data_IF_829176945142
#
_entry.id   IF_829176945142
#
_cell.length_a   1.000
_cell.length_b   1.000
_cell.length_c   1.000
_cell.angle_alpha   90.00
_cell.angle_beta   90.00
_cell.angle_gamma   90.00
#
_symmetry.space_group_name_H-M   'P 1'
#
loop_
_entity.id
_entity.type
_entity.pdbx_description
1 polymer ?
#
# COMPACT_ATOMS: atom_id res chain seq x y z
N UNK A 1 -6.72 27.46 -16.96
CA UNK A 1 -6.73 26.72 -15.98
C UNK A 1 -7.54 25.79 -16.85
N UNK A 2 -7.21 24.39 -16.81
CA UNK A 2 -7.71 22.87 -17.41
C UNK A 2 -9.32 23.23 -16.81
N UNK A 3 -10.10 22.61 -17.76
CA UNK A 3 -11.80 22.26 -16.78
C UNK A 3 -11.35 21.64 -15.94
N UNK A 4 -10.81 20.66 -15.87
CA UNK A 4 -11.15 19.62 -14.75
C UNK A 4 -10.70 20.16 -13.24
N UNK A 5 -9.72 21.27 -13.34
CA UNK A 5 -9.65 22.39 -11.83
C UNK A 5 -10.58 23.24 -11.51
N UNK A 6 -11.52 23.42 -12.58
CA UNK A 6 -12.10 24.52 -12.54
C UNK A 6 -13.57 23.81 -11.32
N UNK A 7 -13.96 22.70 -11.91
CA UNK A 7 -14.61 21.76 -11.15
C UNK A 7 -14.23 21.37 -9.93
N UNK A 8 -13.07 21.35 -9.64
CA UNK A 8 -12.36 21.14 -8.15
C UNK A 8 -12.39 22.19 -7.09
N UNK A 9 -11.99 23.32 -8.10
CA UNK A 9 -12.36 24.43 -7.32
C UNK A 9 -13.73 24.61 -6.74
N UNK A 10 -14.87 25.14 -7.83
CA UNK A 10 -16.15 24.98 -6.93
C UNK A 10 -16.44 23.97 -6.12
N UNK A 11 -15.92 22.29 -6.07
CA UNK A 11 -16.37 21.75 -4.70
C UNK A 11 -15.42 21.85 -3.61
N UNK A 12 -14.26 22.81 -3.75
CA UNK A 12 -13.74 23.20 -2.26
C UNK A 12 -14.23 24.39 -1.74
N UNK A 13 -15.10 24.87 -3.01
CA UNK A 13 -16.27 26.42 -2.24
C UNK A 13 -17.29 25.92 -1.79
N UNK A 14 -17.64 24.89 -2.40
CA UNK A 14 -18.95 23.88 -1.86
C UNK A 14 -18.86 23.37 -0.29
N UNK A 15 -17.48 22.97 -0.38
CA UNK A 15 -16.86 22.35 0.88
C UNK A 15 -16.81 23.48 2.08
N UNK A 16 -16.75 24.51 1.43
CA UNK A 16 -16.17 25.84 2.33
C UNK A 16 -14.41 25.41 3.04
N UNK A 17 -14.25 25.06 1.95
CA UNK A 17 -12.31 25.07 2.44
C UNK A 17 -11.57 26.43 1.64
N UNK A 18 -12.46 27.10 0.59
CA UNK A 18 -12.06 28.45 -0.03
C UNK A 18 -13.15 29.13 0.06
N UNK A 19 -12.85 30.61 -0.05
CA UNK A 19 -13.31 31.97 0.03
C UNK A 19 -14.21 31.93 -1.68
N UNK A 20 -15.71 32.53 -1.74
CA UNK A 20 -15.82 32.61 -2.96
C UNK A 20 -14.84 33.28 -4.26
N UNK A 21 -14.34 34.60 -3.66
CA UNK A 21 -13.62 35.41 -4.38
C UNK A 21 -11.73 34.28 -4.15
N UNK A 22 -11.60 33.35 -3.63
CA UNK A 22 -10.49 32.82 -3.64
C UNK A 22 -10.10 32.04 -5.00
N UNK A 23 -8.59 32.12 -5.48
CA UNK A 23 -8.33 31.40 -6.46
C UNK A 23 -6.76 30.46 -6.21
N UNK A 24 -7.46 29.51 -5.84
CA UNK A 24 -6.40 28.48 -5.09
C UNK A 24 -4.86 28.09 -5.94
N UNK A 25 -3.99 28.00 -5.07
CA UNK A 25 -2.87 27.60 -6.38
C UNK A 25 -2.61 26.27 -6.17
N UNK A 26 -2.63 25.42 -7.17
CA UNK A 26 -1.94 23.92 -7.24
C UNK A 26 -1.03 23.84 -7.37
N UNK A 27 0.17 23.04 -6.47
CA UNK A 27 0.97 22.68 -6.46
C UNK A 27 1.28 21.17 -6.99
N UNK A 28 1.60 20.65 -8.08
CA UNK A 28 1.59 19.33 -8.32
C UNK A 28 2.45 18.72 -7.46
N UNK A 29 2.11 17.34 -6.24
CA UNK A 29 2.79 16.91 -5.67
C UNK A 29 3.11 15.76 -6.78
N UNK A 30 4.77 15.20 -6.74
CA UNK A 30 5.46 14.14 -7.35
C UNK A 30 5.33 12.75 -6.64
N UNK A 31 5.25 11.86 -7.94
CA UNK A 31 5.51 10.25 -7.42
C UNK A 31 4.24 9.48 -7.79
N UNK A 32 3.30 9.77 -7.83
CA UNK A 32 1.22 9.24 -7.95
C UNK A 32 1.51 8.72 -9.54
N UNK A 33 1.73 7.76 -9.88
CA UNK A 33 1.19 6.85 -11.35
C UNK A 33 -0.14 6.76 -11.47
N UNK A 34 -0.89 6.58 -10.62
CA UNK A 34 -2.85 6.45 -10.65
C UNK A 34 -3.47 7.68 -10.23
N UNK A 35 -3.15 8.74 -9.40
CA UNK A 35 -3.93 9.55 -9.69
C UNK A 35 -3.03 11.18 -9.86
N UNK A 36 -3.84 12.21 -9.92
CA UNK A 36 -3.34 13.41 -10.09
C UNK A 36 -2.95 13.81 -8.50
N UNK A 37 -2.34 14.55 -8.00
CA UNK A 37 -2.46 14.83 -6.29
C UNK A 37 -1.97 16.12 -6.64
N UNK A 38 -2.19 17.61 -6.18
CA UNK A 38 -2.25 18.04 -5.56
C UNK A 38 -2.09 18.95 -4.42
N UNK A 39 -0.88 19.81 -3.97
CA UNK A 39 -1.02 20.44 -2.46
C UNK A 39 -1.47 22.09 -3.33
N UNK A 40 -2.65 21.99 -2.50
CA UNK A 40 -3.18 23.34 -2.63
C UNK A 40 -3.65 24.40 -1.58
N UNK A 41 -2.86 25.48 -1.68
CA UNK A 41 -2.79 26.37 -0.90
C UNK A 41 -4.00 27.40 -0.79
N UNK A 42 -4.67 27.40 0.51
CA UNK A 42 -5.96 27.80 1.04
C UNK A 42 -5.82 29.35 1.88
N UNK A 43 -6.12 30.03 2.04
CA UNK A 43 -6.53 30.70 3.26
C UNK A 43 -6.82 30.29 5.27
N UNK A 44 -7.16 28.77 4.61
CA UNK A 44 -7.35 28.12 5.65
C UNK A 44 -6.63 27.15 6.02
N UNK A 45 -5.07 27.44 5.20
CA UNK A 45 -3.75 26.27 5.05
C UNK A 45 -3.84 25.54 3.82
N UNK A 46 -2.96 24.99 3.53
CA UNK A 46 -2.70 24.09 2.51
C UNK A 46 -3.82 22.25 3.01
N UNK A 47 -4.30 22.11 1.66
CA UNK A 47 -4.71 21.07 1.78
C UNK A 47 -4.27 20.13 0.84
N UNK A 48 -4.36 18.72 0.85
CA UNK A 48 -3.88 18.14 -0.22
C UNK A 48 -5.43 17.57 -0.95
N UNK A 49 -5.66 17.70 -2.48
CA UNK A 49 -6.52 16.93 -3.62
C UNK A 49 -5.98 16.01 -4.54
N UNK A 50 -6.42 14.90 -4.10
CA UNK A 50 -6.68 13.89 -5.21
C UNK A 50 -7.12 13.38 -6.16
N UNK A 51 -7.38 12.85 -6.95
CA UNK A 51 -8.34 12.83 -8.12
C UNK A 51 -7.17 11.29 -9.21
N UNK A 52 -8.21 10.37 -9.75
CA UNK A 52 -7.89 9.17 -9.61
C UNK A 52 -7.45 9.30 -11.32
N UNK A 53 -6.68 8.73 -12.01
CA UNK A 53 -6.66 8.73 -13.24
C UNK A 53 -7.28 6.93 -14.16
N UNK A 54 -7.93 7.50 -15.24
CA UNK A 54 -8.45 6.22 -16.03
C UNK A 54 -7.75 5.53 -16.49
N UNK A 55 -6.48 5.62 -16.54
CA UNK A 55 -5.64 5.15 -17.31
C UNK A 55 -3.97 5.69 -16.33
N UNK A 56 -3.57 4.53 -15.83
CA UNK A 56 -2.43 4.84 -15.24
C UNK A 56 -0.97 5.05 -15.67
N UNK A 57 -0.20 5.94 -15.22
CA UNK A 57 0.73 6.58 -15.82
C UNK A 57 2.00 5.53 -15.79
N UNK A 58 2.35 4.18 -16.39
CA UNK A 58 3.16 3.31 -16.43
C UNK A 58 3.32 2.88 -18.01
N UNK A 59 4.42 1.74 -18.05
CA UNK A 59 4.80 1.91 -19.45
C UNK A 59 3.77 0.76 -20.18
N UNK A 60 3.63 0.03 -19.41
CA UNK A 60 1.83 -0.57 -20.04
C UNK A 60 0.80 -0.20 -20.17
N UNK A 61 0.12 -0.48 -20.79
CA UNK A 61 -1.34 0.18 -21.00
C UNK A 61 -1.84 -0.41 -19.85
N UNK A 62 -2.53 0.12 -18.44
CA UNK A 62 -3.30 -0.23 -17.47
C UNK A 62 -4.31 0.73 -17.01
N UNK A 63 -5.47 0.04 -17.95
CA UNK A 63 -6.59 0.76 -17.18
C UNK A 63 -7.12 0.61 -15.64
N UNK A 64 -7.75 1.69 -15.26
CA UNK A 64 -8.56 1.57 -13.88
C UNK A 64 -9.38 2.22 -13.29
N UNK A 65 -10.43 1.77 -12.89
CA UNK A 65 -11.68 2.14 -12.36
C UNK A 65 -11.68 3.71 -11.68
N UNK A 66 -12.31 4.69 -12.12
CA UNK A 66 -11.90 5.95 -11.10
C UNK A 66 -12.97 6.07 -9.58
N UNK A 67 -13.58 4.99 -9.69
CA UNK A 67 -14.52 4.40 -8.44
C UNK A 67 -13.25 4.21 -7.33
N UNK A 68 -12.11 3.64 -7.77
CA UNK A 68 -10.96 3.79 -6.47
C UNK A 68 -10.73 4.54 -5.71
N UNK A 69 -10.87 5.90 -6.26
CA UNK A 69 -11.23 7.28 -4.98
C UNK A 69 -11.79 6.77 -4.04
N UNK A 70 -13.01 6.52 -4.35
CA UNK A 70 -14.20 6.53 -3.22
C UNK A 70 -13.69 5.50 -2.42
N UNK A 71 -13.34 4.01 -2.47
CA UNK A 71 -12.39 3.63 -1.96
C UNK A 71 -11.80 3.62 -1.49
N UNK A 72 -10.90 4.60 -1.61
CA UNK A 72 -9.67 5.17 -0.54
C UNK A 72 -10.36 5.86 0.79
N UNK A 73 -11.25 6.58 0.05
CA UNK A 73 -12.06 7.84 0.83
C UNK A 73 -12.98 7.14 2.07
N UNK A 74 -13.38 5.94 1.57
CA UNK A 74 -14.44 5.19 3.11
C UNK A 74 -12.79 4.42 3.93
N UNK A 75 -11.83 3.76 2.86
CA UNK A 75 -10.99 3.57 4.00
C UNK A 75 -10.20 4.29 5.14
N UNK A 76 -10.34 5.46 4.47
CA UNK A 76 -9.56 6.68 5.32
C UNK A 76 -10.40 6.97 6.84
N UNK A 77 -11.51 7.28 6.18
CA UNK A 77 -12.92 7.27 7.19
C UNK A 77 -12.60 6.12 8.14
N UNK A 78 -13.01 5.18 7.44
CA UNK A 78 -13.17 3.76 8.27
C UNK A 78 -11.87 3.73 9.41
N UNK A 79 -10.48 3.40 8.76
CA UNK A 79 -9.62 3.66 9.84
C UNK A 79 -9.53 4.84 10.58
N UNK A 80 -9.76 6.19 10.56
CA UNK A 80 -9.92 7.38 11.19
C UNK A 80 -10.79 6.95 12.29
N UNK A 81 -11.52 5.97 12.49
CA UNK A 81 -12.56 5.28 13.44
C UNK A 81 -11.91 4.81 14.69
N UNK A 82 -10.55 4.04 13.81
CA UNK A 82 -10.39 3.10 14.78
C UNK A 82 -9.07 3.63 15.90
N UNK A 83 -8.28 4.89 14.70
CA UNK A 83 -7.08 5.29 15.35
C UNK A 83 -7.19 6.76 14.17
N UNK A 84 -7.44 8.03 14.25
CA UNK A 84 -7.92 9.07 13.90
C UNK A 84 -5.94 9.51 13.41
N UNK A 85 -4.83 9.61 14.10
CA UNK A 85 -3.58 9.59 14.07
C UNK A 85 -2.90 8.96 13.15
N UNK A 86 -3.56 7.73 12.62
CA UNK A 86 -2.70 7.07 11.61
C UNK A 86 -3.18 7.14 9.93
N UNK A 87 -4.10 8.18 9.59
CA UNK A 87 -4.55 8.70 8.35
C UNK A 87 -4.88 10.21 8.14
N UNK A 88 -4.51 10.74 7.58
CA UNK A 88 -4.87 12.62 6.61
C UNK A 88 -6.96 12.56 6.83
N UNK A 89 -6.87 13.75 7.98
CA UNK A 89 -8.73 13.74 7.61
C UNK A 89 -9.11 13.99 6.47
N UNK A 90 -10.16 13.34 5.71
CA UNK A 90 -10.70 13.85 4.62
C UNK A 90 -11.37 14.64 5.13
N UNK A 91 -11.37 15.75 4.03
CA UNK A 91 -11.99 17.53 4.74
C UNK A 91 -13.40 17.58 3.73
N UNK A 92 -12.84 17.11 2.18
CA UNK A 92 -14.27 17.23 1.36
C UNK A 92 -14.46 15.89 0.08
N UNK A 93 -15.50 15.54 -0.16
CA UNK A 93 -15.41 14.93 -0.97
C UNK A 93 -16.37 15.46 -2.29
N UNK A 94 -15.63 15.04 -3.75
CA UNK A 94 -16.14 15.67 -4.68
C UNK A 94 -16.52 14.41 -5.98
N UNK A 95 -17.73 14.06 -5.46
CA UNK A 95 -17.88 12.88 -6.35
C UNK A 95 -18.03 12.94 -7.83
N UNK A 96 -18.32 13.90 -8.32
CA UNK A 96 -18.90 14.32 -10.05
C UNK A 96 -17.31 13.94 -10.43
N UNK A 97 -16.59 14.98 -9.87
CA UNK A 97 -15.15 14.76 -10.41
C UNK A 97 -14.04 13.76 -9.98
N UNK A 98 -14.81 12.91 -9.21
CA UNK A 98 -14.00 11.49 -8.52
C UNK A 98 -12.91 11.95 -7.56
N UNK A 99 -13.21 13.01 -7.20
CA UNK A 99 -12.15 13.97 -6.29
C UNK A 99 -12.38 13.84 -5.07
N UNK A 100 -11.53 14.17 -3.95
CA UNK A 100 -11.69 14.49 -2.45
C UNK A 100 -10.08 15.39 -2.59
N UNK A 101 -10.81 15.91 -0.81
CA UNK A 101 -9.65 16.79 -0.27
C UNK A 101 -9.71 16.33 1.37
N UNK A 102 -8.32 16.10 1.44
CA UNK A 102 -7.13 15.57 3.03
C UNK A 102 -6.89 16.84 3.55
N UNK A 103 -6.52 16.59 4.60
CA UNK A 103 -5.77 17.62 5.50
C UNK A 103 -4.10 17.58 4.49
N UNK A 104 -3.46 18.27 4.45
CA UNK A 104 -1.83 18.41 4.38
C UNK A 104 -1.49 18.24 5.47
N UNK A 105 -0.28 16.99 5.65
CA UNK A 105 0.64 17.17 7.10
C UNK A 105 1.81 17.61 6.59
N UNK A 106 2.32 19.06 7.00
CA UNK A 106 3.59 19.60 7.04
C UNK A 106 4.71 18.65 7.77
N UNK A 107 6.00 18.76 7.45
CA UNK A 107 7.24 18.01 7.90
C UNK A 107 6.91 16.70 8.58
N UNK A 108 5.94 15.83 7.71
CA UNK A 108 5.78 14.41 7.55
C UNK A 108 6.29 13.83 6.50
N UNK A 109 7.91 13.23 6.49
CA UNK A 109 8.43 12.87 5.55
C UNK A 109 8.31 11.77 4.76
N UNK A 110 7.90 11.10 4.12
CA UNK A 110 7.58 9.48 3.32
C UNK A 110 8.61 8.58 4.01
N UNK A 111 7.63 7.56 4.48
CA UNK A 111 9.18 6.22 5.10
C UNK A 111 10.08 6.33 4.10
N UNK A 112 9.49 6.06 3.06
CA UNK A 112 10.78 5.58 1.75
C UNK A 112 11.45 6.45 1.91
N UNK A 113 11.65 7.95 2.09
CA UNK A 113 12.55 8.92 1.64
C UNK A 113 13.40 8.72 2.99
N UNK A 114 12.77 8.45 4.16
CA UNK A 114 13.63 8.05 5.27
C UNK A 114 14.53 7.00 5.30
N UNK A 115 14.41 5.88 4.79
CA UNK A 115 14.71 4.62 4.80
C UNK A 115 16.13 5.18 3.46
N UNK A 116 15.59 5.45 2.52
CA UNK A 116 16.46 6.21 1.44
C UNK A 116 17.61 7.17 1.92
N UNK A 117 17.55 7.71 3.42
CA UNK A 117 18.22 8.84 3.49
C UNK A 117 18.68 8.15 5.01
N UNK A 118 19.12 6.93 5.20
CA UNK A 118 19.54 5.64 6.07
C UNK A 118 18.96 6.21 7.48
N UNK A 119 17.91 6.99 7.53
CA UNK A 119 17.15 6.52 8.85
C UNK A 119 16.18 5.75 9.14
N UNK A 120 16.79 4.41 9.08
CA UNK A 120 16.07 3.31 9.57
C UNK A 120 15.67 3.08 11.38
N UNK A 121 14.51 3.31 10.87
CA UNK A 121 14.09 2.99 12.88
C UNK A 121 13.29 1.83 13.05
N UNK A 122 13.57 0.76 13.70
CA UNK A 122 12.78 -0.50 13.95
C UNK A 122 11.33 -0.36 14.77
N UNK A 123 11.53 0.66 15.89
CA UNK A 123 10.22 0.69 16.91
C UNK A 123 9.50 1.82 15.51
N UNK A 124 9.43 2.46 14.75
CA UNK A 124 8.55 2.99 13.45
C UNK A 124 8.12 2.09 12.93
N UNK A 125 8.64 1.10 12.10
CA UNK A 125 8.47 -0.06 11.79
C UNK A 125 7.25 -1.04 12.10
N UNK A 126 7.62 -1.06 13.67
CA UNK A 126 6.82 -1.98 14.58
C UNK A 126 5.44 -1.41 14.93
N UNK A 127 5.26 0.40 14.98
CA UNK A 127 4.49 1.58 15.21
C UNK A 127 3.25 0.55 13.84
N UNK A 128 4.16 0.45 12.08
CA UNK A 128 3.34 0.61 11.39
C UNK A 128 2.84 -1.09 11.40
N UNK A 129 3.18 -2.47 11.77
CA UNK A 129 2.61 -3.39 12.24
C UNK A 129 1.57 -3.51 13.01
N UNK A 130 1.80 -2.43 14.05
CA UNK A 130 0.50 -2.31 15.14
C UNK A 130 -0.63 -1.86 14.80
N UNK A 131 -0.27 -0.61 13.84
CA UNK A 131 -1.52 0.31 13.75
C UNK A 131 -2.46 -0.33 12.52
N UNK A 132 -1.66 -1.05 11.41
CA UNK A 132 -2.42 -1.77 10.47
C UNK A 132 -3.25 -3.37 11.06
N UNK A 133 -2.47 -3.85 12.12
CA UNK A 133 -3.29 -4.78 12.47
C UNK A 133 -4.39 -4.32 13.65
N UNK A 134 -4.42 -3.42 13.92
CA UNK A 134 -5.18 -2.50 14.71
C UNK A 134 -6.36 -2.57 14.03
N UNK A 135 -6.18 -1.92 12.38
CA UNK A 135 -7.55 -1.54 11.60
C UNK A 135 -8.09 -2.95 11.43
N UNK A 136 -7.74 -4.32 11.23
CA UNK A 136 -7.87 -5.71 10.79
C UNK A 136 -8.48 -5.79 11.98
N UNK A 137 -7.91 -5.98 12.97
CA UNK A 137 -8.57 -6.86 14.27
C UNK A 137 -10.11 -5.83 14.54
N UNK A 138 -10.11 -4.45 14.58
CA UNK A 138 -11.37 -4.08 14.32
C UNK A 138 -12.71 -3.93 13.42
N UNK A 139 -12.19 -4.25 12.44
CA UNK A 139 -12.67 -5.02 11.09
C UNK A 139 -13.41 -6.11 10.55
N UNK A 140 -12.29 -7.55 11.79
CA UNK A 140 -12.30 -8.59 11.40
C UNK A 140 -13.92 -8.83 11.39
N UNK A 141 -14.58 -9.96 10.24
CA UNK A 141 -15.61 -10.14 10.64
C UNK A 141 -17.13 -9.30 10.55
N UNK A 142 -16.66 -8.14 10.23
CA UNK A 142 -18.03 -7.19 10.18
C UNK A 142 -18.52 -7.54 8.46
N UNK A 143 -19.76 -7.64 9.02
CA UNK A 143 -20.66 -7.47 7.82
C UNK A 143 -20.93 -6.32 7.26
N UNK A 144 -20.95 -5.27 7.93
CA UNK A 144 -21.30 -3.65 7.19
C UNK A 144 -19.47 -3.16 6.65
N UNK A 145 -18.70 -3.71 7.17
CA UNK A 145 -17.43 -3.32 6.27
C UNK A 145 -17.32 -4.05 4.85
N UNK A 146 -17.91 -5.28 4.93
CA UNK A 146 -17.73 -6.51 3.83
C UNK A 146 -18.91 -5.97 2.45
N UNK A 147 -19.52 -5.19 3.06
CA UNK A 147 -20.48 -4.61 1.90
C UNK A 147 -20.55 -3.55 1.47
N UNK A 148 -19.52 -2.64 2.46
CA UNK A 148 -18.92 -1.49 2.04
C UNK A 148 -17.71 -1.74 0.66
N UNK A 149 -16.69 -2.82 1.25
CA UNK A 149 -15.49 -3.00 0.33
C UNK A 149 -15.33 -4.36 -0.24
N UNK A 150 -17.02 -4.52 -0.99
CA UNK A 150 -16.89 -5.31 -2.24
C UNK A 150 -16.67 -5.25 -3.35
N UNK A 151 -15.00 -4.83 -3.06
CA UNK A 151 -14.09 -4.44 -4.22
C UNK A 151 -12.89 -5.15 -4.65
N UNK A 152 -13.84 -6.45 -4.72
CA UNK A 152 -13.01 -7.86 -5.16
C UNK A 152 -12.38 -7.79 -6.81
N UNK A 153 -13.50 -7.64 -7.73
CA UNK A 153 -12.81 -7.08 -8.77
C UNK A 153 -12.07 -6.06 -9.35
N UNK A 154 -11.64 -4.91 -8.77
CA UNK A 154 -10.62 -3.82 -8.62
C UNK A 154 -9.75 -4.66 -7.97
N UNK A 155 -9.60 -4.92 -6.70
CA UNK A 155 -8.38 -5.93 -6.14
C UNK A 155 -7.75 -6.52 -7.04
N UNK A 156 -8.63 -7.64 -7.60
CA UNK A 156 -7.71 -8.15 -8.27
C UNK A 156 -7.33 -7.89 -9.92
N UNK A 157 -7.95 -7.28 -10.43
CA UNK A 157 -7.43 -5.96 -11.58
C UNK A 157 -6.05 -5.43 -10.99
N UNK A 158 -5.70 -4.92 -10.21
CA UNK A 158 -5.11 -4.24 -9.69
C UNK A 158 -4.17 -4.55 -8.80
N UNK A 159 -4.04 -6.16 -8.43
CA UNK A 159 -3.14 -6.53 -6.93
C UNK A 159 -2.67 -8.25 -7.56
N UNK A 160 -4.40 -8.71 -7.91
CA UNK A 160 -4.02 -10.52 -8.19
C UNK A 160 -3.52 -10.64 -9.61
N UNK A 161 -3.99 -10.05 -10.64
CA UNK A 161 -3.65 -10.59 -12.02
C UNK A 161 -2.43 -10.07 -11.94
N UNK A 162 -1.72 -8.39 -12.01
CA UNK A 162 -0.69 -8.39 -12.58
C UNK A 162 0.46 -8.29 -11.61
N UNK A 163 0.43 -9.12 -10.50
CA UNK A 163 1.21 -8.95 -9.85
C UNK A 163 1.00 -11.44 -10.15
N UNK A 164 0.33 -11.69 -9.30
CA UNK A 164 0.64 -13.13 -8.98
C UNK A 164 0.16 -13.79 -10.62
N UNK A 165 -0.97 -13.64 -11.00
CA UNK A 165 -1.20 -14.15 -12.70
C UNK A 165 -0.44 -13.82 -13.64
N UNK A 166 0.43 -12.94 -13.89
CA UNK A 166 1.38 -12.35 -14.81
C UNK A 166 2.91 -12.97 -14.53
N UNK A 167 3.00 -13.79 -13.29
CA UNK A 167 4.20 -14.21 -12.70
C UNK A 167 3.79 -15.79 -13.03
N UNK A 168 2.63 -16.28 -12.37
CA UNK A 168 2.78 -17.56 -12.74
C UNK A 168 2.80 -17.96 -14.66
N UNK A 169 2.49 -17.13 -15.18
CA UNK A 169 2.42 -17.08 -16.86
C UNK A 169 3.86 -17.18 -17.00
N UNK A 170 4.59 -16.80 -16.41
CA UNK A 170 6.24 -16.36 -17.16
C UNK A 170 6.79 -17.55 -16.53
N UNK A 171 6.42 -18.36 -15.19
CA UNK A 171 7.38 -18.89 -14.21
C UNK A 171 6.73 -20.35 -14.16
N UNK A 172 6.61 -21.06 -15.59
CA UNK A 172 5.45 -22.40 -15.52
C UNK A 172 6.33 -23.52 -14.27
N UNK A 173 7.52 -23.66 -13.92
CA UNK A 173 7.67 -24.74 -13.20
C UNK A 173 7.19 -23.64 -11.40
N UNK A 174 6.27 -22.90 -11.00
CA UNK A 174 5.82 -22.03 -10.26
C UNK A 174 4.47 -21.83 -10.28
N UNK A 175 4.09 -21.64 -11.57
CA UNK A 175 2.65 -21.93 -11.71
C UNK A 175 1.47 -22.11 -11.01
N UNK A 176 1.16 -23.14 -10.34
CA UNK A 176 0.59 -23.96 -10.05
C UNK A 176 0.70 -23.43 -8.27
N UNK A 177 1.87 -23.42 -7.85
CA UNK A 177 2.16 -22.52 -6.52
C UNK A 177 1.30 -21.43 -6.28
N UNK A 178 1.84 -20.40 -7.61
CA UNK A 178 1.49 -19.13 -7.79
C UNK A 178 -0.23 -18.65 -7.95
N UNK A 179 -0.85 -19.78 -8.78
CA UNK A 179 -2.28 -19.74 -9.04
C UNK A 179 -2.86 -20.32 -7.77
N UNK A 180 -2.68 -21.38 -6.70
CA UNK A 180 -3.25 -21.82 -5.46
C UNK A 180 -2.83 -20.34 -4.84
N UNK A 181 -1.78 -19.72 -4.81
CA UNK A 181 -1.50 -18.39 -3.47
C UNK A 181 -2.62 -17.24 -4.14
N UNK A 182 -2.72 -17.07 -5.74
CA UNK A 182 -3.47 -16.31 -5.92
C UNK A 182 -5.55 -16.72 -5.41
N UNK A 183 -5.51 -17.80 -5.75
CA UNK A 183 -6.72 -18.67 -5.19
C UNK A 183 -6.90 -18.38 -4.37
N UNK A 184 -6.34 -18.29 -3.34
CA UNK A 184 -6.87 -18.65 -1.39
C UNK A 184 -6.50 -17.42 -1.00
N UNK A 185 -5.76 -15.95 -1.23
CA UNK A 185 -5.88 -14.38 -1.49
C UNK A 185 -7.25 -13.73 -1.78
N UNK A 186 -7.33 -14.59 -3.21
CA UNK A 186 -9.25 -14.02 -3.46
C UNK A 186 -10.42 -14.50 -3.04
N UNK A 187 -9.95 -15.62 -2.46
CA UNK A 187 -11.37 -16.36 -1.12
C UNK A 187 -11.41 -16.00 -0.16
N UNK A 188 -10.44 -15.60 0.46
CA UNK A 188 -10.56 -14.94 1.89
C UNK A 188 -11.41 -14.18 2.16
N UNK A 189 -12.25 -13.79 3.11
CA UNK A 189 -13.02 -12.66 3.57
C UNK A 189 -12.86 -12.25 4.56
N UNK A 190 -12.32 -11.84 5.40
CA UNK A 190 -11.83 -11.61 7.11
C UNK A 190 -11.78 -10.47 7.28
N UNK A 191 -11.02 -9.43 6.67
CA UNK A 191 -10.68 -7.99 7.29
C UNK A 191 -10.42 -6.78 6.56
N UNK A 192 -10.70 -5.71 6.53
CA UNK A 192 -10.24 -4.40 5.65
C UNK A 192 -9.14 -4.09 5.06
N UNK A 193 -8.74 -4.61 4.36
CA UNK A 193 -7.58 -4.73 3.62
C UNK A 193 -6.89 -3.61 3.14
N UNK A 194 -5.54 -3.04 3.06
CA UNK A 194 -5.62 -1.25 2.47
C UNK A 194 -4.87 -1.81 1.40
N UNK A 195 -4.52 -2.68 0.76
CA UNK A 195 -4.36 -3.37 -0.74
C UNK A 195 -2.93 -2.27 -1.20
N UNK A 196 -2.05 -1.43 -0.58
CA UNK A 196 -1.00 -1.11 -0.95
C UNK A 196 0.17 -0.40 0.40
N UNK A 197 0.13 -1.23 1.14
CA UNK A 197 0.64 -0.85 2.55
C UNK A 197 2.24 -1.35 2.21
N UNK A 198 2.74 0.06 2.32
CA UNK A 198 4.25 -0.30 1.30
C UNK A 198 4.80 1.37 2.01
N UNK A 199 6.56 1.70 2.17
CA UNK A 199 7.54 2.85 2.79
C UNK A 199 6.98 4.00 1.61
N UNK A 200 6.73 4.00 0.38
CA UNK A 200 5.81 5.10 -0.26
C UNK A 200 4.39 5.64 0.27
N UNK A 201 4.08 4.75 0.73
CA UNK A 201 2.13 5.52 1.13
C UNK A 201 2.27 5.51 2.64
N UNK A 202 3.54 5.74 3.35
CA UNK A 202 3.41 5.66 4.90
C UNK A 202 4.25 7.36 5.63
N UNK A 203 3.71 8.03 5.73
CA UNK A 203 4.27 9.53 6.61
C UNK A 203 4.89 9.15 7.53
N UNK A 204 5.88 9.56 8.00
CA UNK A 204 6.56 9.23 9.46
C UNK A 204 6.13 10.93 10.16
N UNK A 205 5.04 10.60 10.97
CA UNK A 205 4.10 11.77 11.58
C UNK A 205 5.06 11.90 13.47
N UNK A 206 5.08 12.61 14.10
CA UNK A 206 5.47 12.67 15.40
C UNK A 206 4.78 11.39 16.31
N UNK A 207 3.86 11.20 15.99
CA UNK A 207 2.72 10.68 16.92
C UNK A 207 2.56 8.58 15.85
N UNK A 208 3.57 8.66 15.00
CA UNK A 208 3.37 6.98 14.52
C UNK A 208 3.17 7.72 12.77
N UNK A 209 2.66 6.44 12.10
CA UNK A 209 2.38 6.21 11.08
C UNK A 209 1.12 6.88 10.61
N UNK A 210 1.39 7.60 9.59
CA UNK A 210 -0.11 7.65 8.51
C UNK A 210 -0.10 6.90 7.43
N UNK A 211 -1.14 6.48 6.82
CA UNK A 211 -1.49 5.76 5.72
C UNK A 211 -2.16 6.26 4.70
N UNK A 212 -1.52 6.35 3.54
CA UNK A 212 -1.94 6.95 2.35
C UNK A 212 -2.29 5.90 1.28
N UNK A 213 -3.29 6.73 0.55
CA UNK A 213 -3.40 5.69 -0.97
C UNK A 213 -3.86 4.26 -0.76
N UNK A 214 -5.23 4.09 -0.17
CA UNK A 214 -5.82 3.28 -0.08
C UNK A 214 -6.92 2.51 -0.93
N UNK A 215 -6.26 3.03 -2.49
CA UNK A 215 -7.41 2.89 -3.78
C UNK A 215 -7.45 1.36 -3.94
N UNK A 216 -6.71 0.27 -3.08
CA UNK A 216 -6.73 -0.61 -3.41
C UNK A 216 -7.87 -1.71 -2.62
N UNK A 217 -8.29 -0.82 -1.35
CA UNK A 217 -9.17 -1.38 -0.54
C UNK A 217 -9.84 -2.67 -0.80
N UNK A 218 -10.04 -3.57 0.05
CA UNK A 218 -10.96 -4.35 -0.31
C UNK A 218 -11.18 -5.19 1.73
N UNK A 219 -12.16 -6.00 1.39
CA UNK A 219 -12.78 -6.75 2.28
C UNK A 219 -12.25 -8.43 2.36
N UNK A 220 -10.63 -8.45 2.55
CA UNK A 220 -10.43 -9.88 2.03
C UNK A 220 -9.29 -9.92 3.21
N UNK A 221 -8.03 -10.65 2.88
CA UNK A 221 -7.28 -11.34 3.42
C UNK A 221 -5.99 -10.82 4.40
N UNK A 222 -6.37 -10.14 5.58
CA UNK A 222 -5.29 -9.23 5.86
C UNK A 222 -3.49 -9.39 5.96
N UNK A 223 -3.70 -10.88 5.81
CA UNK A 223 -2.16 -11.35 5.42
C UNK A 223 -1.29 -10.75 4.15
N UNK A 224 -2.37 -9.96 3.27
CA UNK A 224 -1.58 -9.24 2.06
C UNK A 224 -1.10 -7.74 2.07
N UNK A 225 -1.95 -7.31 3.23
CA UNK A 225 -1.56 -5.94 3.89
C UNK A 225 0.03 -6.13 4.65
N UNK A 226 0.09 -7.45 5.00
CA UNK A 226 1.63 -7.41 5.84
C UNK A 226 2.66 -7.90 4.79
N UNK A 227 2.39 -8.61 3.87
CA UNK A 227 3.23 -9.62 2.81
C UNK A 227 3.58 -8.43 2.39
N UNK A 228 2.54 -7.14 1.88
CA UNK A 228 3.11 -6.30 0.77
C UNK A 228 4.15 -5.32 1.80
N UNK A 229 4.28 -4.94 2.72
CA UNK A 229 4.61 -4.05 3.25
C UNK A 229 6.19 -4.87 3.36
N UNK A 230 6.22 -6.19 3.69
CA UNK A 230 7.70 -6.69 4.11
C UNK A 230 8.06 -6.72 3.08
N UNK A 231 7.62 -7.04 1.78
CA UNK A 231 8.11 -7.17 0.53
C UNK A 231 9.00 -6.20 -0.17
N UNK A 232 8.37 -4.98 0.43
CA UNK A 232 9.07 -3.53 -0.14
C UNK A 232 10.25 -3.57 0.87
N UNK A 233 10.12 -3.60 2.32
CA UNK A 233 11.41 -3.83 2.84
C UNK A 233 12.57 -5.25 2.57
N UNK A 234 12.20 -6.07 2.03
CA UNK A 234 13.52 -7.28 1.61
C UNK A 234 14.06 -6.95 0.51
N UNK A 235 13.22 -6.25 -0.46
CA UNK A 235 13.94 -5.28 -1.59
C UNK A 235 14.86 -4.00 -1.24
N UNK A 236 14.26 -3.41 -0.26
CA UNK A 236 14.96 -2.39 0.18
C UNK A 236 16.24 -2.66 1.10
N UNK A 237 16.61 -3.33 1.47
CA UNK A 237 17.43 -4.58 2.35
C UNK A 237 18.52 -4.48 1.50
N UNK A 238 18.03 -5.46 0.00
CA UNK A 238 19.08 -5.38 -1.09
C UNK A 238 19.57 -3.91 -1.59
N UNK A 239 18.70 -3.31 -2.29
CA UNK A 239 18.71 -1.97 -2.83
C UNK A 239 19.67 -1.13 -1.83
N UNK A 240 19.56 -0.89 -0.46
CA UNK A 240 20.45 0.08 0.06
C UNK A 240 21.61 -0.54 0.91
N UNK A 241 21.56 -1.98 0.63
CA UNK A 241 23.08 -2.88 1.35
C UNK A 241 22.89 -2.34 2.98
N UNK A 242 21.29 -2.68 3.62
CA UNK A 242 21.17 -1.81 5.02
C UNK A 242 20.63 -3.06 5.69
N UNK A 243 21.13 -3.74 6.61
CA UNK A 243 20.77 -4.38 7.00
C UNK A 243 20.11 -4.14 8.43
N UNK A 244 20.04 -3.05 8.82
CA UNK A 244 18.96 -2.11 9.50
C UNK A 244 17.79 -2.64 9.36
N UNK A 245 17.19 -2.44 7.94
CA UNK A 245 15.94 -2.23 7.25
C UNK A 245 15.48 -3.80 7.30
N UNK A 246 16.57 -4.80 7.19
CA UNK A 246 16.18 -6.26 7.73
C UNK A 246 15.50 -6.54 8.91
N UNK A 247 16.29 -5.63 10.11
CA UNK A 247 15.68 -5.43 11.79
C UNK A 247 14.32 -4.58 11.84
N UNK A 248 13.89 -3.60 10.61
CA UNK A 248 13.04 -2.97 10.56
C UNK A 248 11.42 -3.82 10.48
N UNK A 249 12.05 -4.63 9.46
CA UNK A 249 11.19 -5.67 8.95
C UNK A 249 10.92 -7.05 9.53
N UNK A 250 11.50 -7.40 10.33
CA UNK A 250 11.25 -7.83 11.46
C UNK A 250 10.38 -7.60 12.72
N UNK A 251 10.80 -5.95 13.15
CA UNK A 251 10.11 -5.82 14.00
C UNK A 251 8.45 -5.34 13.55
N UNK A 252 8.66 -4.97 12.20
CA UNK A 252 7.01 -5.11 11.95
C UNK A 252 6.15 -6.31 11.73
N UNK A 253 6.89 -7.24 11.45
CA UNK A 253 6.46 -8.81 11.34
C UNK A 253 5.63 -9.01 12.97
N UNK A 254 6.81 -8.98 13.93
CA UNK A 254 6.16 -9.36 14.96
C UNK A 254 5.23 -8.86 15.91
N UNK A 255 5.70 -7.15 15.41
CA UNK A 255 4.11 -6.12 16.32
C UNK A 255 3.06 -6.43 15.60
N UNK A 256 3.02 -6.72 14.03
CA UNK A 256 2.11 -7.17 14.06
C UNK A 256 1.46 -8.34 14.15
N UNK A 257 1.90 -9.55 14.26
CA UNK A 257 1.40 -10.73 14.82
C UNK A 257 1.05 -11.22 16.11
N UNK A 258 1.60 -10.15 16.74
CA UNK A 258 0.86 -9.62 18.35
C UNK A 258 0.06 -9.15 18.23
N UNK A 259 -0.37 -8.57 16.79
CA UNK A 259 -1.83 -7.73 17.36
C UNK A 259 -3.00 -8.84 16.41
N UNK A 260 -2.86 -9.73 15.63
CA UNK A 260 -3.70 -10.76 15.31
C UNK A 260 -4.55 -11.37 16.57
N UNK A 261 -5.89 -11.25 16.81
CA UNK A 261 -6.40 -11.83 17.72
C UNK A 261 -8.28 -12.74 16.69
N UNK A 262 -7.98 -12.29 15.70
CA UNK A 262 -9.64 -12.67 14.75
C UNK A 262 -9.04 -14.15 14.32
N UNK A 263 -7.72 -14.84 14.38
CA UNK A 263 -7.69 -15.68 13.53
C UNK A 263 -6.58 -16.21 14.41
N UNK A 264 -5.75 -17.62 13.87
CA UNK A 264 -4.62 -18.00 14.39
C UNK A 264 -3.26 -17.34 14.00
N UNK A 265 -2.38 -16.55 14.66
CA UNK A 265 -1.44 -16.04 14.21
C UNK A 265 -0.54 -16.59 13.27
N UNK A 266 -0.19 -18.01 13.72
CA UNK A 266 0.73 -19.24 12.52
C UNK A 266 0.07 -19.12 11.58
N UNK A 267 -1.37 -19.08 10.92
CA UNK A 267 -1.76 -19.75 9.51
C UNK A 267 -1.93 -18.30 9.48
N UNK A 268 -1.77 -17.35 9.36
CA UNK A 268 -1.66 -16.11 9.07
C UNK A 268 -0.31 -15.40 8.42
N UNK A 269 0.42 -16.38 9.74
CA UNK A 269 2.25 -15.74 9.05
C UNK A 269 2.72 -16.78 8.18
N UNK A 270 1.68 -17.55 8.30
CA UNK A 270 2.29 -18.81 6.81
C UNK A 270 1.43 -18.59 5.35
N UNK A 271 0.29 -17.53 5.66
CA UNK A 271 0.05 -17.59 4.23
C UNK A 271 0.86 -15.79 4.32
N UNK A 272 1.06 -15.34 5.12
CA UNK A 272 1.86 -13.82 4.54
C UNK A 272 3.69 -14.32 3.93
N UNK A 273 3.87 -15.24 4.62
CA UNK A 273 4.87 -15.61 3.76
C UNK A 273 5.15 -15.91 2.33
N UNK A 274 3.99 -17.11 2.25
CA UNK A 274 3.32 -17.28 0.71
C UNK A 274 2.98 -16.28 0.14
N UNK A 275 2.40 -15.15 0.59
CA UNK A 275 2.13 -14.21 -0.04
C UNK A 275 3.50 -13.17 -0.67
N UNK A 276 4.66 -13.16 0.69
CA UNK A 276 5.62 -12.11 0.32
C UNK A 276 6.58 -12.89 -0.63
N UNK A 277 6.95 -14.49 -0.96
CA UNK A 277 7.52 -14.81 -1.88
C UNK A 277 7.04 -14.81 -3.06
N UNK A 278 5.62 -14.78 -3.16
CA UNK A 278 5.34 -14.93 -4.60
C UNK A 278 5.19 -12.75 -5.14
N UNK A 279 5.30 -11.75 -4.25
CA UNK A 279 5.04 -10.60 -4.50
C UNK A 279 6.67 -10.32 -4.89
N UNK A 280 7.76 -10.81 -3.96
CA UNK A 280 9.17 -10.29 -4.38
C UNK A 280 9.63 -10.38 -5.59
N UNK A 281 8.56 -12.10 -6.30
CA UNK A 281 9.35 -12.67 -7.47
C UNK A 281 8.27 -11.08 -8.48
N UNK A 282 7.02 -11.37 -8.26
CA UNK A 282 6.22 -10.34 -8.81
C UNK A 282 7.02 -8.67 -9.19
N UNK A 283 7.80 -8.48 -8.18
CA UNK A 283 8.55 -7.21 -7.95
C UNK A 283 9.46 -7.49 -8.76
N UNK A 284 10.13 -8.75 -9.29
CA UNK A 284 11.22 -8.82 -10.77
C UNK A 284 10.49 -8.93 -11.90
N UNK A 285 9.88 -9.41 -11.50
CA UNK A 285 8.94 -10.15 -13.22
C UNK A 285 7.39 -10.09 -13.72
N UNK A 286 7.12 -8.88 -12.35
CA UNK A 286 5.48 -8.79 -12.93
C UNK A 286 5.07 -7.44 -13.64
N UNK A 287 3.86 -7.40 -13.57
CA UNK A 287 3.41 -5.84 -14.42
C UNK A 287 4.27 -4.80 -14.34
N UNK A 288 4.34 -4.56 -12.75
CA UNK A 288 4.96 -3.97 -12.01
C UNK A 288 5.82 -3.57 -11.43
N UNK A 289 7.13 -3.43 -11.94
CA UNK A 289 8.75 -3.98 -11.25
C UNK A 289 9.16 -3.17 -10.66
N UNK A 290 9.94 -3.25 -9.56
CA UNK A 290 10.78 -2.32 -8.85
C UNK A 290 11.46 -1.53 -9.07
N UNK A 291 10.69 -0.42 -9.84
CA UNK A 291 11.73 0.93 -10.44
C UNK A 291 13.42 1.15 -9.97
N UNK A 292 13.59 1.16 -8.52
CA UNK A 292 14.25 1.28 -7.98
C UNK A 292 15.72 0.28 -7.99
N UNK A 293 15.56 -1.06 -8.01
CA UNK A 293 16.44 -1.93 -8.40
C UNK A 293 16.67 -2.37 -9.71
N UNK A 294 17.75 -1.62 -10.22
CA UNK A 294 18.47 -2.06 -11.49
C UNK A 294 19.67 -2.61 -11.70
N UNK A 295 20.61 -2.73 -10.65
CA UNK A 295 21.35 -3.57 -10.51
C UNK A 295 21.01 -5.09 -10.73
N UNK A 296 21.98 -5.44 -11.96
CA UNK A 296 21.62 -7.41 -12.57
C UNK A 296 21.79 -8.05 -11.67
N UNK A 297 22.63 -7.87 -10.82
CA UNK A 297 22.99 -8.98 -9.29
C UNK A 297 21.94 -8.75 -8.40
N UNK A 298 21.46 -7.69 -8.09
CA UNK A 298 20.86 -7.57 -7.00
C UNK A 298 19.10 -8.19 -7.66
N UNK A 299 18.89 -7.93 -9.16
CA UNK A 299 18.20 -8.53 -9.88
C UNK A 299 17.85 -10.07 -9.46
N UNK A 300 18.75 -10.51 -9.69
CA UNK A 300 19.40 -12.00 -9.99
C UNK A 300 19.20 -12.49 -8.66
N UNK A 301 19.61 -12.01 -7.61
CA UNK A 301 19.44 -12.33 -6.29
C UNK A 301 18.38 -12.80 -5.82
N UNK A 302 17.71 -11.38 -5.85
CA UNK A 302 16.11 -11.54 -5.64
C UNK A 302 15.02 -12.51 -6.05
N UNK A 303 15.59 -12.56 -7.39
CA UNK A 303 14.98 -13.04 -8.28
C UNK A 303 15.09 -14.75 -7.34
N UNK A 304 15.86 -15.89 -7.54
CA UNK A 304 16.47 -16.58 -6.91
C UNK A 304 16.09 -17.16 -5.77
N UNK A 305 16.47 -16.00 -4.51
CA UNK A 305 15.69 -16.60 -3.43
C UNK A 305 14.14 -16.29 -3.44
N UNK A 306 13.21 -15.70 -4.21
CA UNK A 306 12.01 -15.36 -4.14
C UNK A 306 11.49 -16.91 -4.98
N UNK A 307 11.86 -17.57 -6.01
CA UNK A 307 11.95 -19.03 -6.51
C UNK A 307 11.94 -20.06 -5.94
N UNK A 308 13.08 -20.00 -5.14
CA UNK A 308 13.37 -20.90 -4.02
C UNK A 308 11.88 -20.89 -2.88
N UNK A 309 12.10 -19.66 -2.32
CA UNK A 309 10.93 -19.31 -1.86
C UNK A 309 9.19 -19.78 -2.03
N UNK A 310 9.27 -19.62 -3.48
CA UNK A 310 7.35 -20.04 -3.82
C UNK A 310 7.86 -21.31 -4.01
N UNK A 311 8.43 -22.17 -4.13
CA UNK A 311 8.89 -23.55 -4.47
C UNK A 311 8.81 -23.68 -2.44
N UNK A 312 9.30 -23.49 -1.72
CA UNK A 312 9.47 -24.36 -0.05
C UNK A 312 9.18 -22.82 0.68
N UNK A 313 7.64 -22.60 0.94
CA UNK A 313 7.41 -21.48 1.22
C UNK A 313 7.38 -21.77 2.72
N UNK A 314 7.63 -20.59 3.42
CA UNK A 314 8.16 -20.35 4.94
C UNK A 314 6.83 -19.54 5.70
N UNK A 315 6.54 -19.47 7.31
CA UNK A 315 6.04 -18.78 8.06
C UNK A 315 7.01 -17.07 7.86
N UNK A 316 6.38 -16.05 7.52
CA UNK A 316 7.10 -14.45 7.30
C UNK A 316 7.99 -13.96 7.81
N UNK A 317 7.87 -14.92 9.46
CA UNK A 317 8.98 -14.38 10.27
C UNK A 317 10.18 -14.76 10.26
N UNK A 318 10.54 -16.36 10.12
CA UNK A 318 11.03 -17.02 9.20
C UNK A 318 12.14 -16.94 8.02
N UNK A 319 11.27 -16.26 6.86
CA UNK A 319 11.34 -15.92 5.45
C UNK A 319 12.03 -14.76 6.01
N UNK A 320 12.02 -13.76 6.40
CA UNK A 320 12.41 -12.43 6.97
C UNK A 320 14.00 -12.89 7.64
N UNK A 321 14.08 -13.45 9.12
CA UNK A 321 14.99 -14.01 9.26
C UNK A 321 16.10 -14.24 8.53
N UNK A 322 16.22 -15.07 7.63
CA UNK A 322 16.89 -15.79 6.99
C UNK A 322 17.12 -14.87 5.20
N UNK A 323 16.71 -13.91 5.04
CA UNK A 323 16.49 -13.03 4.07
C UNK A 323 18.24 -12.32 3.97
N UNK A 324 18.75 -12.59 2.56
CA UNK A 324 19.91 -12.23 2.36
C UNK A 324 20.43 -11.50 1.46
N UNK A 325 20.94 -10.68 2.12
CA UNK A 325 20.90 -8.99 1.51
C UNK A 325 21.94 -9.15 0.35
N UNK A 326 23.24 -9.52 0.52
CA UNK A 326 24.00 -9.48 -0.29
C UNK A 326 23.81 -11.16 -1.45
N UNK A 327 24.63 -10.51 -2.61
CA UNK A 327 24.78 -11.89 -3.39
C UNK A 327 26.47 -11.90 -3.47
N UNK A 328 26.52 -12.85 -2.94
CA UNK A 328 27.88 -13.63 -2.67
C UNK A 328 28.42 -14.31 -3.76
#
# INVERSE_FOLDING_TARGET
MQPAVANIVDGLRAAGLIGGAEVPVFQPLTGGVSCDVWKVDTLAGPVVVKRPLPQLRVAAEWLAPVERGTSEVRWLKRAASVDRRIVPEVLAEMPADHAFAMRFLPDCPVWKDELVAGRVDAGFAAAVGRSIAAVHAATAGSASDRATFATDAMFRALRIDPFLGHVAAKEPALAEALEATAADLAARKVALVHGDVSPKNILVAADGPVFLDAECAVFGDPAFDLAFCVTHLLLKTVWLDDQRVLQAALALVEAYCAGVVWEDPAGLAERAGRLTAALLLARIEGKSPAAYLTAPDHIAAVRDQARALVAAPRPVGALVADWKRTVS
#
